data_IF_232210527661
#
_entry.id   IF_232210527661
#
_cell.length_a   1.000
_cell.length_b   1.000
_cell.length_c   1.000
_cell.angle_alpha   90.00
_cell.angle_beta   90.00
_cell.angle_gamma   90.00
#
_symmetry.space_group_name_H-M   'P 1'
#
loop_
_entity.id
_entity.type
_entity.pdbx_description
1 polymer ?
#
# COMPACT_ATOMS: atom_id res chain seq x y z
N UNK A 1 5.23 -8.19 17.30
CA UNK A 1 4.08 -6.75 17.74
C UNK A 1 3.14 -6.67 16.99
N UNK A 2 3.39 -6.53 15.79
CA UNK A 2 2.28 -6.42 14.80
C UNK A 2 1.13 -7.66 14.78
N UNK A 3 1.84 -8.47 14.30
CA UNK A 3 1.24 -10.27 14.49
C UNK A 3 0.78 -10.51 15.15
N UNK A 4 1.37 -10.17 16.54
CA UNK A 4 0.63 -10.77 17.46
C UNK A 4 -0.59 -9.71 18.29
N UNK A 5 -0.49 -8.71 18.05
CA UNK A 5 -1.81 -7.90 18.16
C UNK A 5 -2.71 -8.45 17.20
N UNK A 6 -2.47 -8.33 16.33
CA UNK A 6 -3.62 -9.07 14.94
C UNK A 6 -4.61 -10.38 15.31
N UNK A 7 -3.66 -11.24 16.06
CA UNK A 7 -4.25 -12.91 16.69
C UNK A 7 -5.17 -12.35 17.24
N UNK A 8 -4.99 -10.86 18.53
CA UNK A 8 -6.47 -10.95 19.25
C UNK A 8 -7.32 -9.88 18.82
N UNK A 9 -6.61 -9.34 18.23
CA UNK A 9 -7.60 -8.24 18.00
C UNK A 9 -8.75 -8.76 16.28
N UNK A 10 -8.17 -9.37 15.51
CA UNK A 10 -9.37 -9.96 14.20
C UNK A 10 -9.36 -8.51 13.55
N UNK A 11 -8.50 -7.32 13.21
CA UNK A 11 -9.05 -6.70 12.58
C UNK A 11 -9.16 -6.51 10.69
N UNK A 12 -9.95 -6.00 10.15
CA UNK A 12 -10.39 -6.06 8.52
C UNK A 12 -9.27 -6.01 8.32
N UNK A 13 -8.02 -4.72 8.45
CA UNK A 13 -6.84 -4.34 7.89
C UNK A 13 -5.57 -4.58 8.36
N UNK A 14 -4.27 -4.96 8.70
CA UNK A 14 -2.70 -4.97 8.76
C UNK A 14 -2.16 -4.63 7.88
N UNK A 15 -1.09 -3.75 8.60
CA UNK A 15 -0.09 -2.89 7.88
C UNK A 15 1.22 -4.15 8.16
N UNK A 16 1.88 -4.33 7.27
CA UNK A 16 3.05 -5.12 7.29
C UNK A 16 4.44 -4.78 6.33
N UNK A 17 5.24 -5.09 6.74
CA UNK A 17 6.16 -5.02 6.43
C UNK A 17 6.79 -6.46 5.65
N UNK A 18 7.36 -6.15 4.26
CA UNK A 18 7.30 -7.75 3.22
C UNK A 18 7.64 -9.19 4.06
N UNK A 19 8.60 -9.17 4.89
CA UNK A 19 9.06 -10.51 5.93
C UNK A 19 7.73 -10.61 6.77
N UNK A 20 6.75 -9.67 7.28
CA UNK A 20 6.45 -9.96 8.37
C UNK A 20 4.55 -10.16 7.81
N UNK A 21 4.41 -10.70 6.56
CA UNK A 21 3.19 -10.79 5.63
C UNK A 21 2.59 -12.28 6.25
N UNK A 22 3.65 -13.08 5.68
CA UNK A 22 3.27 -14.73 6.69
C UNK A 22 2.88 -15.08 8.13
N UNK A 23 4.02 -14.21 8.97
CA UNK A 23 3.48 -14.69 9.90
C UNK A 23 2.33 -13.42 10.29
N UNK A 24 1.92 -12.85 10.00
CA UNK A 24 0.78 -12.06 10.21
C UNK A 24 -0.84 -12.91 10.28
N UNK A 25 -0.63 -13.44 8.75
CA UNK A 25 -1.86 -14.06 8.11
C UNK A 25 -2.00 -15.57 9.02
N UNK A 26 -0.43 -16.08 9.07
CA UNK A 26 -0.59 -17.37 9.96
C UNK A 26 -1.52 -16.79 11.62
N UNK A 27 -0.84 -15.90 12.01
CA UNK A 27 -1.35 -15.67 13.18
C UNK A 27 -2.78 -14.77 13.61
N UNK A 28 -3.24 -15.03 11.87
CA UNK A 28 -5.26 -14.55 12.05
C UNK A 28 -5.47 -15.67 12.26
N UNK A 29 -5.30 -16.70 11.40
CA UNK A 29 -5.92 -18.12 11.15
C UNK A 29 -7.24 -18.08 9.96
N UNK A 30 -7.01 -17.24 9.32
CA UNK A 30 -8.07 -16.87 8.37
C UNK A 30 -7.42 -15.73 7.20
N UNK A 31 -8.43 -16.27 6.11
CA UNK A 31 -7.99 -15.02 5.00
C UNK A 31 -8.61 -14.01 4.41
N UNK A 32 -9.68 -13.46 5.65
CA UNK A 32 -10.70 -12.35 5.27
C UNK A 32 -9.81 -11.05 5.56
N UNK A 33 -9.14 -10.85 6.80
CA UNK A 33 -8.36 -9.58 6.90
C UNK A 33 -7.58 -9.48 5.96
N UNK A 34 -7.16 -8.08 5.54
CA UNK A 34 -6.83 -7.61 4.09
C UNK A 34 -5.30 -7.52 5.27
N UNK A 35 -3.99 -8.11 4.94
CA UNK A 35 -2.42 -7.97 4.78
C UNK A 35 -2.29 -7.60 3.32
N UNK A 36 -1.33 -6.14 4.03
CA UNK A 36 -0.70 -5.67 3.09
C UNK A 36 1.03 -5.77 3.27
N UNK A 37 1.83 -5.91 1.97
CA UNK A 37 3.21 -5.71 2.01
C UNK A 37 3.67 -4.69 1.65
N UNK A 38 4.59 -4.07 2.63
CA UNK A 38 5.38 -3.18 2.01
C UNK A 38 6.39 -3.60 1.15
N UNK A 39 6.39 -2.98 0.02
CA UNK A 39 7.34 -2.51 -0.70
C UNK A 39 7.90 -1.20 -0.93
N UNK A 40 9.06 -0.80 -1.75
CA UNK A 40 9.35 0.71 -1.65
C UNK A 40 10.21 0.55 -3.53
N UNK A 41 9.63 2.23 -3.68
CA UNK A 41 10.27 2.63 -5.23
C UNK A 41 11.73 2.10 -5.01
N UNK A 42 12.42 1.95 -6.28
CA UNK A 42 14.38 1.89 -6.42
C UNK A 42 14.63 3.01 -7.61
N UNK A 43 13.65 3.91 -8.58
CA UNK A 43 14.24 4.40 -9.42
C UNK A 43 14.23 3.94 -10.60
N UNK A 44 14.03 2.70 -10.50
CA UNK A 44 13.43 1.82 -12.22
C UNK A 44 12.34 1.16 -11.90
N UNK A 45 11.47 2.06 -12.93
CA UNK A 45 9.92 0.91 -13.49
C UNK A 45 10.37 0.10 -13.74
N UNK A 46 8.65 -0.42 -13.20
CA UNK A 46 9.29 -2.19 -13.39
C UNK A 46 9.56 -2.55 -11.75
N UNK A 47 10.47 -2.56 -11.17
CA UNK A 47 11.03 -3.27 -9.97
C UNK A 47 11.18 -2.06 -8.31
N UNK A 48 10.85 -3.58 -7.82
CA UNK A 48 11.09 -2.78 -6.81
C UNK A 48 11.13 -3.34 -5.49
N UNK A 49 11.60 -2.56 -4.33
CA UNK A 49 12.59 -3.03 -3.36
C UNK A 49 11.25 -3.88 -1.86
N UNK A 50 11.97 -5.38 -1.78
CA UNK A 50 11.56 -5.94 -1.01
C UNK A 50 12.26 -6.27 0.30
N UNK A 51 13.55 -5.65 0.07
CA UNK A 51 13.86 -5.99 1.52
C UNK A 51 13.88 -4.76 2.42
N UNK A 52 12.21 -5.08 3.33
CA UNK A 52 11.83 -3.81 4.22
C UNK A 52 11.62 -4.41 5.30
N UNK A 53 11.92 -5.73 5.59
CA UNK A 53 11.69 -6.29 7.26
C UNK A 53 13.15 -5.62 8.12
N UNK A 54 13.14 -5.87 9.20
CA UNK A 54 14.10 -5.20 10.66
C UNK A 54 15.24 -5.50 10.43
N UNK A 55 15.95 -6.52 9.51
CA UNK A 55 17.24 -6.75 9.41
C UNK A 55 17.47 -6.56 7.99
N UNK A 56 16.58 -7.37 6.94
CA UNK A 56 16.48 -6.97 5.80
C UNK A 56 16.63 -5.51 4.95
N UNK A 57 16.53 -4.22 5.85
CA UNK A 57 16.06 -3.02 5.20
C UNK A 57 17.78 -2.38 5.75
N UNK A 58 18.27 -2.95 6.44
CA UNK A 58 19.66 -2.71 6.64
C UNK A 58 20.90 -3.09 5.74
N UNK A 59 20.40 -4.65 4.66
CA UNK A 59 21.22 -5.28 4.13
C UNK A 59 21.00 -4.41 2.63
N UNK A 60 21.90 -4.84 1.96
CA UNK A 60 21.80 -4.50 0.32
C UNK A 60 20.50 -4.66 0.01
N UNK A 61 20.03 -3.74 -1.06
CA UNK A 61 18.67 -3.55 -1.50
C UNK A 61 18.53 -4.68 -2.43
N UNK A 62 17.37 -5.56 -1.92
CA UNK A 62 16.39 -6.69 -2.41
C UNK A 62 15.76 -6.63 -3.24
N UNK A 63 16.22 -6.24 -4.86
CA UNK A 63 14.95 -5.33 -5.93
C UNK A 63 14.75 -6.27 -6.79
N UNK A 64 13.43 -6.75 -7.40
CA UNK A 64 12.63 -7.72 -7.88
C UNK A 64 11.65 -6.87 -9.05
N UNK A 65 11.34 -7.65 -10.03
CA UNK A 65 10.09 -7.32 -10.46
C UNK A 65 8.75 -7.15 -10.00
N UNK A 66 8.34 -6.34 -10.06
CA UNK A 66 6.93 -5.66 -9.72
C UNK A 66 6.27 -7.18 -9.30
N UNK A 67 5.85 -8.63 -10.54
CA UNK A 67 5.01 -9.19 -11.04
C UNK A 67 5.56 -10.43 -9.70
N UNK A 68 7.09 -10.74 -9.07
CA UNK A 68 7.60 -11.38 -8.72
C UNK A 68 7.23 -11.03 -7.30
N UNK A 69 7.40 -9.90 -6.97
CA UNK A 69 6.99 -9.24 -5.61
C UNK A 69 5.39 -9.70 -5.46
N UNK A 70 4.51 -9.37 -6.27
CA UNK A 70 3.43 -9.58 -6.49
C UNK A 70 2.84 -10.94 -5.70
N UNK A 71 3.60 -11.97 -6.50
CA UNK A 71 3.72 -13.56 -6.67
C UNK A 71 4.16 -13.92 -5.51
N UNK A 72 5.26 -13.60 -4.93
CA UNK A 72 5.65 -13.72 -3.25
C UNK A 72 4.52 -13.43 -2.36
N UNK A 73 4.29 -12.31 -2.79
CA UNK A 73 3.33 -11.90 -1.21
C UNK A 73 1.86 -12.37 -1.39
N UNK A 74 1.30 -12.96 -2.23
CA UNK A 74 0.22 -14.39 -2.46
C UNK A 74 0.63 -15.81 -1.71
N UNK A 75 2.24 -15.94 -2.37
CA UNK A 75 2.38 -16.88 -1.30
C UNK A 75 2.30 -16.73 -0.04
N UNK A 76 2.88 -15.87 0.58
CA UNK A 76 2.79 -15.48 1.97
C UNK A 76 1.46 -15.23 2.47
N UNK A 77 0.45 -15.28 1.38
CA UNK A 77 -0.87 -15.07 2.14
C UNK A 77 -1.48 -13.67 2.17
N UNK A 78 -0.78 -12.63 1.89
CA UNK A 78 -0.87 -11.62 1.48
C UNK A 78 -2.14 -10.73 0.50
N UNK A 79 -2.67 -9.70 0.82
CA UNK A 79 -3.75 -9.25 0.22
C UNK A 79 -3.59 -8.23 -1.17
N UNK A 80 -2.42 -7.42 -0.88
CA UNK A 80 -2.27 -6.23 -1.13
C UNK A 80 -0.68 -5.77 -1.51
N UNK A 81 -0.31 -4.81 -2.13
CA UNK A 81 1.05 -4.01 -2.42
C UNK A 81 0.77 -2.99 -1.30
N UNK A 82 1.66 -2.74 -0.04
CA UNK A 82 1.27 -1.70 0.27
C UNK A 82 2.80 -0.56 -0.64
N UNK A 83 2.28 0.32 -1.07
CA UNK A 83 3.95 1.16 -1.93
C UNK A 83 4.20 2.41 -1.38
N UNK A 84 5.42 2.14 -0.44
CA UNK A 84 5.75 3.52 0.47
C UNK A 84 7.56 3.61 0.29
N UNK A 85 7.91 4.61 0.06
CA UNK A 85 7.51 6.20 0.26
C UNK A 85 7.05 7.03 -1.14
N UNK A 86 5.90 6.80 -1.64
CA UNK A 86 5.66 7.29 -3.21
C UNK A 86 6.38 8.90 -3.13
N UNK A 87 5.96 9.92 -1.67
CA UNK A 87 6.39 11.53 -2.49
C UNK A 87 5.58 11.89 -2.65
N UNK A 88 4.09 11.76 -3.07
CA UNK A 88 3.60 12.21 -4.02
C UNK A 88 3.59 11.37 -5.33
N UNK A 89 3.29 12.17 -6.28
CA UNK A 89 3.84 11.98 -7.82
C UNK A 89 5.44 11.84 -7.95
N UNK A 90 5.83 12.47 -6.91
CA UNK A 90 7.72 11.92 -7.47
C UNK A 90 8.25 10.99 -7.79
N UNK A 91 7.73 9.58 -8.02
CA UNK A 91 7.67 8.34 -8.74
C UNK A 91 6.74 8.17 -9.70
N UNK A 92 6.05 8.69 -10.14
CA UNK A 92 5.15 8.36 -11.08
C UNK A 92 4.95 7.65 -11.77
N UNK A 93 6.03 7.28 -12.91
CA UNK A 93 6.25 6.30 -13.71
C UNK A 93 6.59 4.93 -13.29
N UNK A 94 7.03 5.17 -12.27
CA UNK A 94 7.13 3.49 -11.15
C UNK A 94 6.00 3.13 -10.38
N UNK A 95 4.89 4.02 -10.09
CA UNK A 95 3.84 3.94 -9.75
C UNK A 95 2.88 3.33 -10.44
N UNK A 96 2.65 3.46 -11.88
CA UNK A 96 2.06 3.60 -12.93
C UNK A 96 2.63 2.27 -13.18
N UNK A 97 3.98 1.72 -13.45
CA UNK A 97 4.24 0.29 -13.80
C UNK A 97 3.38 -0.90 -12.38
N UNK A 98 3.59 -0.21 -11.21
CA UNK A 98 3.30 -0.78 -9.96
C UNK A 98 1.86 -1.03 -10.67
N UNK A 99 0.76 -0.05 -10.30
CA UNK A 99 -0.79 -0.30 -10.93
C UNK A 99 -0.72 -1.13 -11.94
N UNK A 100 -0.41 -0.75 -13.17
CA UNK A 100 -0.39 -2.09 -14.17
C UNK A 100 -0.06 -3.86 -13.82
N UNK A 101 0.92 -3.63 -13.37
CA UNK A 101 1.40 -5.02 -12.81
C UNK A 101 0.19 -5.51 -12.04
N UNK A 102 -0.25 -4.94 -10.83
CA UNK A 102 -1.11 -4.75 -10.12
C UNK A 102 -2.75 -5.75 -10.49
N UNK A 103 -3.06 -5.22 -11.21
CA UNK A 103 -4.42 -5.42 -12.52
C UNK A 103 -4.25 -6.64 -12.82
N UNK A 104 -2.89 -6.49 -14.21
CA UNK A 104 -2.17 -7.40 -14.76
C UNK A 104 -2.52 -8.98 -13.77
N UNK A 105 -2.25 -8.90 -12.94
CA UNK A 105 -1.91 -10.21 -11.66
C UNK A 105 -2.60 -10.36 -10.74
N UNK A 106 -3.63 -9.35 -10.65
CA UNK A 106 -5.13 -9.72 -10.32
C UNK A 106 -4.67 -9.53 -8.39
N UNK A 107 -4.02 -8.54 -8.16
CA UNK A 107 -3.62 -8.12 -6.76
C UNK A 107 -3.74 -6.74 -6.32
N UNK A 108 -4.53 -6.16 -5.03
CA UNK A 108 -4.86 -4.92 -4.57
C UNK A 108 -3.50 -3.83 -4.49
N UNK A 109 -4.07 -3.19 -4.37
CA UNK A 109 -2.69 -1.71 -4.82
C UNK A 109 -2.93 -0.48 -3.33
N UNK A 110 -2.38 0.06 -2.48
CA UNK A 110 -2.41 0.85 -1.41
C UNK A 110 -1.25 1.76 -1.17
N UNK A 111 -2.02 2.79 -2.33
CA UNK A 111 0.04 4.04 -2.40
C UNK A 111 -0.19 4.76 -1.48
N UNK A 112 1.04 4.54 -0.52
CA UNK A 112 1.26 5.78 0.45
C UNK A 112 2.30 6.35 0.62
N UNK A 113 2.27 7.64 0.80
CA UNK A 113 3.41 8.52 1.19
C UNK A 113 3.42 10.08 0.28
N UNK A 114 3.05 11.30 0.89
CA UNK A 114 3.13 12.56 0.40
C UNK A 114 2.08 12.46 -0.16
N UNK A 115 0.66 11.60 0.17
CA UNK A 115 -0.55 12.17 -0.45
C UNK A 115 -1.46 13.29 0.49
N UNK A 116 -1.79 14.13 -0.22
CA UNK A 116 -2.57 15.94 0.14
C UNK A 116 -3.98 15.48 -0.84
N UNK A 117 -4.88 16.66 -0.77
CA UNK A 117 -5.57 17.12 -1.04
C UNK A 117 -5.34 17.39 -2.47
N UNK A 118 -4.54 17.83 -3.05
CA UNK A 118 -4.31 18.41 -4.12
C UNK A 118 -4.03 17.28 -5.17
N UNK A 119 -3.27 16.26 -4.81
CA UNK A 119 -2.86 15.50 -5.70
C UNK A 119 -3.33 13.76 -5.74
N UNK A 120 -4.65 13.67 -4.76
CA UNK A 120 -5.11 12.66 -4.76
C UNK A 120 -5.86 12.07 -5.53
N UNK A 121 -6.64 13.20 -6.26
CA UNK A 121 -7.43 12.29 -7.83
C UNK A 121 -6.37 12.34 -8.76
N UNK A 122 -5.42 12.39 -8.78
CA UNK A 122 -4.22 11.97 -10.32
C UNK A 122 -3.79 10.54 -9.96
N UNK A 123 -3.45 10.40 -8.15
CA UNK A 123 -2.74 9.06 -8.06
C UNK A 123 -4.24 8.30 -7.95
N UNK A 124 -4.75 8.60 -7.56
CA UNK A 124 -6.22 7.33 -7.08
C UNK A 124 -6.54 6.67 -8.69
N UNK A 125 -6.85 7.73 -9.58
CA UNK A 125 -6.62 7.82 -11.01
C UNK A 125 -5.81 6.67 -11.89
N UNK A 126 -4.90 6.90 -11.63
CA UNK A 126 -3.77 5.91 -12.08
C UNK A 126 -4.18 4.69 -11.99
N UNK A 127 -4.02 4.28 -11.05
CA UNK A 127 -4.38 2.88 -10.34
C UNK A 127 -6.02 2.84 -10.94
N UNK A 128 -6.71 3.56 -10.91
CA UNK A 128 -8.18 3.50 -11.40
C UNK A 128 -8.10 2.96 -13.27
N UNK A 129 -7.43 3.83 -13.70
CA UNK A 129 -7.67 3.77 -15.03
C UNK A 129 -6.42 2.49 -15.65
N UNK A 130 -5.68 1.82 -14.60
CA UNK A 130 -4.93 0.50 -14.91
C UNK A 130 -5.64 -0.66 -14.90
N UNK A 131 -6.73 -0.17 -14.06
CA UNK A 131 -7.78 -1.49 -14.02
C UNK A 131 -7.69 -2.15 -12.46
N UNK A 132 -7.13 -1.06 -11.49
CA UNK A 132 -6.91 -2.23 -9.80
C UNK A 132 -7.99 -2.25 -9.30
N UNK A 133 -8.07 -4.04 -8.99
CA UNK A 133 -9.40 -4.03 -8.41
C UNK A 133 -9.92 -3.25 -7.28
N UNK A 134 -8.95 -3.65 -6.37
CA UNK A 134 -9.54 -2.31 -5.17
C UNK A 134 -8.17 -1.96 -4.75
N UNK A 135 -8.56 -0.66 -3.98
CA UNK A 135 -7.35 0.74 -3.56
C UNK A 135 -7.49 0.70 -2.57
N UNK A 136 -6.46 1.07 -1.85
CA UNK A 136 -6.67 1.39 -0.28
C UNK A 136 -5.58 2.81 -0.18
N UNK A 137 -5.95 4.11 -0.44
CA UNK A 137 -4.92 5.27 -0.84
C UNK A 137 -4.75 5.70 0.71
N UNK A 138 -3.51 5.88 1.44
CA UNK A 138 -3.34 5.83 2.75
C UNK A 138 -3.11 7.73 2.57
N UNK A 139 -3.65 8.39 3.36
CA UNK A 139 -3.17 9.74 3.54
C UNK A 139 -2.87 10.05 4.85
N UNK A 140 -1.94 10.31 5.36
CA UNK A 140 -1.40 10.73 7.17
C UNK A 140 -1.20 12.31 7.01
N UNK A 141 -0.11 12.16 7.11
CA UNK A 141 0.29 14.06 7.85
C UNK A 141 -0.77 14.98 7.15
N UNK A 142 -0.74 14.93 6.10
CA UNK A 142 -1.32 16.30 5.21
C UNK A 142 -2.68 16.40 5.82
N UNK A 143 -3.38 15.14 6.28
CA UNK A 143 -4.64 16.02 6.69
C UNK A 143 -4.88 15.58 8.31
N UNK A 144 -4.06 15.59 9.16
CA UNK A 144 -3.75 15.53 10.25
C UNK A 144 -3.60 16.69 10.86
N UNK A 145 -4.67 17.66 12.21
CA UNK A 145 -3.93 18.57 12.84
C UNK A 145 -2.71 18.72 13.28
N UNK A 146 -1.83 19.31 13.84
CA UNK A 146 -0.85 19.42 14.34
C UNK A 146 -0.55 19.72 16.03
N UNK A 147 -1.80 20.48 16.46
CA UNK A 147 -2.36 21.10 17.26
C UNK A 147 -2.54 19.80 18.42
N UNK A 148 -3.34 18.93 18.08
CA UNK A 148 -4.72 17.75 18.23
C UNK A 148 -3.76 16.42 18.29
N UNK A 149 -3.55 16.34 17.16
CA UNK A 149 -3.04 15.29 16.43
C UNK A 149 -4.42 14.33 15.32
N UNK A 150 -5.15 14.96 15.64
CA UNK A 150 -6.42 14.08 15.04
C UNK A 150 -6.70 14.26 13.25
N UNK A 151 -6.83 13.20 12.58
CA UNK A 151 -7.40 13.73 11.33
C UNK A 151 -8.58 14.55 11.41
N UNK A 152 -8.49 15.10 10.43
CA UNK A 152 -9.52 16.55 10.21
C UNK A 152 -10.55 15.97 9.93
N UNK A 153 -12.29 15.78 9.81
CA UNK A 153 -13.06 14.50 9.45
C UNK A 153 -13.65 15.65 8.17
N UNK A 154 -13.16 16.88 7.49
CA UNK A 154 -13.51 17.61 7.07
C UNK A 154 -12.56 17.29 5.65
N UNK A 155 -11.42 17.04 5.75
CA UNK A 155 -10.55 16.45 4.78
C UNK A 155 -11.02 15.15 4.53
N UNK A 156 -11.53 14.47 5.39
CA UNK A 156 -12.12 12.80 5.16
C UNK A 156 -13.46 13.12 4.50
N UNK A 157 -14.28 14.32 4.40
CA UNK A 157 -15.46 14.23 3.79
C UNK A 157 -14.66 14.66 2.29
N UNK A 158 -13.72 15.76 2.26
CA UNK A 158 -13.39 16.03 1.13
C UNK A 158 -12.76 14.58 0.15
N UNK A 159 -11.81 13.84 0.65
CA UNK A 159 -11.74 12.46 -0.30
C UNK A 159 -12.68 11.63 -0.72
N UNK A 160 -13.63 11.60 0.38
CA UNK A 160 -14.80 10.83 -0.02
C UNK A 160 -15.40 11.25 -1.17
N UNK A 161 -15.59 12.45 -1.24
CA UNK A 161 -16.82 12.94 -2.36
C UNK A 161 -15.16 13.38 -4.24
N UNK A 162 -14.08 13.27 -4.03
CA UNK A 162 -13.27 13.37 -4.79
C UNK A 162 -13.48 11.12 -5.18
N UNK A 163 -13.49 10.42 -4.01
CA UNK A 163 -13.41 8.91 -4.76
C UNK A 163 -14.77 8.72 -5.38
N UNK A 164 -16.09 9.52 -4.63
CA UNK A 164 -17.12 8.78 -5.74
C UNK A 164 -17.20 9.28 -6.99
N UNK A 165 -16.32 10.89 -7.28
CA UNK A 165 -16.48 11.36 -8.58
C UNK A 165 -15.83 10.52 -9.71
N UNK A 166 -14.33 10.22 -8.91
CA UNK A 166 -13.61 9.00 -9.63
C UNK A 166 -14.52 7.62 -9.92
N UNK A 167 -14.82 6.76 -9.23
CA UNK A 167 -15.67 5.64 -8.63
C UNK A 167 -17.15 6.15 -9.39
N UNK A 168 -17.35 5.57 -10.34
CA UNK A 168 -18.56 5.49 -11.08
C UNK A 168 -19.29 3.89 -11.22
#
# INVERSE_FOLDING_TARGET
MVSEISRQVQPQHVNQVFTGVATSRALLGQSESVVNGLVSPTGTVGMVKISTGPLSSKAPDGIVPVETAIALLKDFGGSSIKYFPMGGLKCRDEYKAVAEACARHDFWLEPTGGIDLENYEEILQIALDAGVSKIIPHIYSSIIDKASGDTRPEDVRTLLEMTKKLVK
#
